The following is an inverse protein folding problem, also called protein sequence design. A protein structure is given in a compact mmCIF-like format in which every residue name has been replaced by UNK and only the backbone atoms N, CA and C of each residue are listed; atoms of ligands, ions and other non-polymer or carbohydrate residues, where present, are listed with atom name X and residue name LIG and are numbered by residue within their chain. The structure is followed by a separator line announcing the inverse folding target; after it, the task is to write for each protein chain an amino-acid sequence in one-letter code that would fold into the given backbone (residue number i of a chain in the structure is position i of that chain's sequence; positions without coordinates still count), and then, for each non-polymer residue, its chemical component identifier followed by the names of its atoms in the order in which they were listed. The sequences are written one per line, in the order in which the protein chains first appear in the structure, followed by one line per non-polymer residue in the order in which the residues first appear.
data_IF_257817034585
#
_entry.id   IF_257817034585
#
_cell.length_a   1.000
_cell.length_b   1.000
_cell.length_c   1.000
_cell.angle_alpha   90.00
_cell.angle_beta   90.00
_cell.angle_gamma   90.00
#
_symmetry.space_group_name_H-M   'P 1'
#
loop_
_entity.id
_entity.type
_entity.pdbx_description
1 polymer ?
#
# COMPACT_ATOMS: atom_id res chain seq x y z
N UNK A 1 8.98 10.35 -14.29
CA UNK A 1 8.62 9.68 -15.63
C UNK A 1 7.05 10.92 -15.98
N UNK A 2 6.21 11.37 -15.08
CA UNK A 2 5.57 12.89 -15.71
C UNK A 2 6.48 13.90 -16.16
N UNK A 3 7.75 14.07 -15.37
CA UNK A 3 8.65 15.25 -15.77
C UNK A 3 9.73 14.60 -16.97
N UNK A 4 9.54 13.80 -17.81
CA UNK A 4 10.49 13.39 -19.27
C UNK A 4 11.14 12.39 -19.15
N UNK A 5 11.04 11.67 -17.62
CA UNK A 5 12.18 9.99 -18.01
C UNK A 5 11.47 9.11 -18.70
N UNK A 6 12.06 8.68 -19.93
CA UNK A 6 12.07 7.88 -20.83
C UNK A 6 10.89 6.28 -20.35
N UNK A 7 10.03 5.98 -20.81
CA UNK A 7 9.74 4.74 -20.23
C UNK A 7 8.35 4.23 -21.39
N UNK A 8 8.58 3.18 -21.94
CA UNK A 8 7.43 2.52 -22.97
C UNK A 8 6.10 1.63 -22.43
N UNK A 9 6.99 1.12 -21.13
CA UNK A 9 5.49 0.40 -20.66
C UNK A 9 5.89 0.88 -18.85
N UNK A 10 5.11 1.30 -18.12
CA UNK A 10 4.56 1.41 -16.40
C UNK A 10 4.31 0.17 -15.73
N UNK A 11 4.36 -0.31 -14.73
CA UNK A 11 3.85 -1.36 -13.85
C UNK A 11 4.35 -0.63 -12.65
N UNK A 12 3.21 0.05 -12.10
CA UNK A 12 3.51 0.78 -10.30
C UNK A 12 2.74 -0.17 -9.50
N UNK A 13 2.74 0.98 -8.56
CA UNK A 13 2.25 -0.37 -7.41
C UNK A 13 0.92 0.20 -7.01
N UNK A 14 0.27 1.12 -7.21
CA UNK A 14 -1.00 1.71 -6.66
C UNK A 14 -1.80 2.79 -8.24
N UNK A 15 -2.70 2.41 -8.41
CA UNK A 15 -3.78 3.28 -9.54
C UNK A 15 -3.67 4.51 -9.28
N UNK A 16 -3.50 5.39 -8.38
CA UNK A 16 -3.24 6.56 -8.50
C UNK A 16 -1.74 7.40 -8.77
N UNK A 17 -0.41 6.46 -9.06
CA UNK A 17 0.51 6.63 -9.48
C UNK A 17 0.34 6.54 -11.19
N UNK A 18 -0.50 5.80 -11.66
CA UNK A 18 -0.80 5.87 -13.58
C UNK A 18 -2.08 7.49 -13.54
N UNK A 19 -3.09 7.27 -13.03
CA UNK A 19 -3.83 8.69 -12.42
C UNK A 19 -2.96 9.89 -12.98
N UNK A 20 -1.98 9.81 -12.16
CA UNK A 20 -1.16 11.22 -12.15
C UNK A 20 -0.59 10.94 -13.94
N UNK A 21 0.05 9.86 -14.37
CA UNK A 21 0.51 10.00 -15.82
C UNK A 21 -0.59 10.46 -16.74
N UNK A 22 -1.77 9.47 -16.84
CA UNK A 22 -3.13 10.08 -17.77
C UNK A 22 -3.31 11.33 -17.44
N UNK A 23 -2.97 12.12 -16.11
CA UNK A 23 -3.64 13.56 -16.18
C UNK A 23 -2.58 14.10 -16.46
N UNK A 24 -0.77 13.60 -16.99
CA UNK A 24 -0.03 14.41 -18.26
C UNK A 24 0.36 13.96 -19.23
N UNK A 25 -1.29 13.00 -19.55
CA UNK A 25 -0.92 13.17 -20.87
C UNK A 25 -0.23 11.96 -21.17
N UNK A 26 0.74 11.23 -20.05
CA UNK A 26 1.62 9.92 -21.04
C UNK A 26 0.93 8.94 -20.55
N UNK A 27 -0.10 8.64 -20.48
CA UNK A 27 -0.98 7.02 -20.24
C UNK A 27 -2.34 7.64 -20.24
N UNK A 28 -2.96 6.52 -21.65
CA UNK A 28 -3.90 7.34 -22.77
C UNK A 28 -5.05 7.15 -21.16
N UNK A 29 -6.44 7.58 -21.25
CA UNK A 29 -7.46 7.39 -20.29
C UNK A 29 -8.26 6.19 -20.62
N UNK A 30 -8.19 5.17 -21.27
CA UNK A 30 -8.23 4.14 -21.77
C UNK A 30 -8.19 3.01 -21.18
N UNK A 31 -6.89 3.41 -20.38
CA UNK A 31 -5.91 2.29 -19.90
C UNK A 31 -6.47 0.93 -18.88
N UNK A 32 -6.93 1.41 -18.39
CA UNK A 32 -8.32 0.79 -17.49
C UNK A 32 -9.73 -0.12 -18.05
N UNK A 33 -9.92 0.62 -19.21
CA UNK A 33 -11.37 -0.07 -19.67
C UNK A 33 -11.66 -1.41 -20.12
N UNK A 34 -10.56 -2.00 -20.19
CA UNK A 34 -10.38 -3.86 -20.57
C UNK A 34 -10.99 -4.31 -19.40
N UNK A 35 -11.11 -5.97 -19.45
CA UNK A 35 -12.06 -6.95 -18.75
C UNK A 35 -10.81 -6.89 -17.33
N UNK A 36 -9.57 -6.70 -17.62
CA UNK A 36 -8.75 -6.67 -16.00
C UNK A 36 -8.64 -5.51 -15.70
N UNK A 37 -9.35 -4.09 -16.00
CA UNK A 37 -9.04 -3.24 -15.50
C UNK A 37 -7.47 -2.54 -15.71
N UNK A 38 -6.57 -3.22 -16.69
CA UNK A 38 -5.62 -2.94 -16.81
C UNK A 38 -4.46 -3.03 -15.43
N UNK A 39 -5.01 -4.54 -14.68
CA UNK A 39 -4.60 -5.14 -13.56
C UNK A 39 -4.10 -6.64 -13.90
N UNK A 40 -2.81 -6.51 -14.60
CA UNK A 40 -2.61 -7.89 -14.59
C UNK A 40 -2.34 -8.63 -13.89
N UNK A 41 -1.95 -8.67 -12.34
CA UNK A 41 -1.67 -8.91 -11.07
C UNK A 41 -1.61 -8.48 -10.11
N UNK A 42 -1.88 -9.35 -8.88
CA UNK A 42 -2.03 -8.16 -7.41
C UNK A 42 -0.89 -9.09 -6.53
N UNK A 43 -1.28 -8.86 -5.33
CA UNK A 43 -0.48 -9.52 -3.77
C UNK A 43 -1.73 -8.69 -2.53
N UNK A 44 -0.65 -9.92 -1.47
CA UNK A 44 -1.61 -9.08 -0.77
C UNK A 44 -0.20 -8.66 0.62
N UNK A 45 -0.90 -7.86 1.30
CA UNK A 45 0.30 -7.55 2.71
C UNK A 45 0.25 -8.16 3.46
N UNK A 46 1.20 -8.40 4.18
CA UNK A 46 1.91 -9.97 4.84
C UNK A 46 3.22 -9.17 5.88
N UNK A 47 2.94 -9.77 6.90
CA UNK A 47 4.46 -9.36 8.10
C UNK A 47 5.25 -10.42 7.75
N UNK A 48 6.62 -9.71 7.04
CA UNK A 48 7.39 -10.41 7.28
C UNK A 48 8.30 -10.44 8.62
N UNK A 49 8.85 -11.51 8.85
CA UNK A 49 9.41 -11.44 10.14
C UNK A 49 10.70 -12.68 9.82
N UNK A 50 11.52 -12.04 10.76
CA UNK A 50 13.28 -12.90 10.75
C UNK A 50 13.26 -14.25 11.31
N UNK A 51 13.68 -15.16 10.53
CA UNK A 51 13.78 -16.75 10.83
C UNK A 51 13.31 -17.00 12.45
N UNK A 52 12.65 -18.26 12.39
CA UNK A 52 12.19 -18.56 14.14
C UNK A 52 11.00 -17.64 15.03
N UNK A 53 10.70 -16.28 13.89
CA UNK A 53 9.83 -15.25 14.53
C UNK A 53 9.58 -15.25 16.02
N UNK A 54 10.93 -14.80 16.45
CA UNK A 54 11.52 -14.70 18.11
C UNK A 54 10.46 -13.48 18.75
N UNK A 55 9.92 -12.51 18.41
CA UNK A 55 9.27 -11.91 18.17
C UNK A 55 7.21 -12.84 18.69
N UNK A 56 7.48 -13.61 18.39
CA UNK A 56 5.80 -14.20 18.28
C UNK A 56 4.98 -13.25 17.42
N UNK A 57 5.60 -12.31 16.47
CA UNK A 57 4.11 -11.57 15.44
C UNK A 57 3.06 -12.81 14.90
N UNK A 58 2.02 -12.38 14.94
CA UNK A 58 0.89 -13.15 14.22
C UNK A 58 -0.17 -12.20 13.29
N UNK A 59 -0.49 -10.84 14.43
CA UNK A 59 -1.52 -10.12 13.52
C UNK A 59 -0.82 -9.14 13.75
N UNK A 60 -1.76 -7.53 13.09
CA UNK A 60 -1.94 -6.28 13.41
C UNK A 60 -1.84 -6.14 14.94
N UNK A 61 -2.27 -6.52 15.94
CA UNK A 61 -2.12 -5.68 17.14
C UNK A 61 -0.57 -6.08 17.67
N UNK A 62 -0.02 -7.31 17.93
CA UNK A 62 1.11 -7.87 17.74
C UNK A 62 2.04 -6.54 17.72
N UNK A 63 1.79 -6.05 16.29
CA UNK A 63 2.85 -4.81 15.90
C UNK A 63 2.90 -3.31 17.13
N UNK A 64 1.78 -3.07 17.91
CA UNK A 64 1.71 -2.26 18.76
C UNK A 64 2.61 -3.08 20.07
N UNK A 65 3.02 -3.75 20.27
CA UNK A 65 3.20 -4.15 21.18
C UNK A 65 4.50 -3.38 21.99
N UNK A 66 5.28 -3.17 23.17
CA UNK A 66 6.42 -2.44 23.75
C UNK A 66 7.56 -3.39 22.85
N UNK A 67 8.95 -2.52 22.64
CA UNK A 67 9.95 -3.46 22.39
C UNK A 67 9.64 -4.32 20.42
N UNK A 68 8.41 -4.00 19.73
CA UNK A 68 8.31 -4.25 18.39
C UNK A 68 8.72 -2.68 17.77
N UNK A 69 9.49 -2.68 16.37
CA UNK A 69 9.71 -1.61 15.82
C UNK A 69 9.21 -2.64 14.12
N UNK A 70 8.29 -1.55 13.83
CA UNK A 70 7.86 -2.05 12.31
C UNK A 70 8.76 -1.43 11.26
N UNK A 71 8.98 -1.74 10.36
CA UNK A 71 9.64 -1.10 8.99
C UNK A 71 8.75 -1.08 8.41
N UNK A 72 7.99 -0.14 7.59
CA UNK A 72 7.52 0.41 6.27
C UNK A 72 8.02 1.25 5.65
N UNK A 73 7.89 1.47 4.62
CA UNK A 73 8.59 2.89 3.41
C UNK A 73 7.59 4.07 4.01
N UNK A 74 8.07 5.55 3.02
CA UNK A 74 7.27 6.36 3.45
C UNK A 74 6.33 5.97 2.41
N UNK A 75 4.46 6.98 2.49
CA UNK A 75 4.07 6.87 1.69
C UNK A 75 3.73 7.81 1.07
N UNK A 76 4.78 8.94 1.15
CA UNK A 76 4.83 9.92 0.17
C UNK A 76 5.75 9.67 -1.10
N UNK A 77 6.25 8.59 -1.34
CA UNK A 77 7.09 7.75 -2.02
C UNK A 77 6.70 6.91 -2.61
N UNK A 78 5.83 5.41 -1.88
CA UNK A 78 5.92 3.92 -2.21
C UNK A 78 4.31 4.16 -2.07
N UNK A 79 3.99 3.18 -3.03
CA UNK A 79 2.61 2.48 -2.99
C UNK A 79 2.78 1.57 -2.36
N UNK A 80 3.68 0.58 -1.51
CA UNK A 80 3.87 -0.15 -0.82
C UNK A 80 3.41 0.55 0.72
N UNK A 81 3.95 1.46 0.94
CA UNK A 81 3.78 2.39 2.47
C UNK A 81 2.28 2.30 2.48
N UNK A 82 1.17 2.83 1.49
CA UNK A 82 -0.12 2.69 1.30
C UNK A 82 -0.93 1.94 1.67
N UNK A 83 -0.21 0.60 0.75
CA UNK A 83 -1.07 -0.56 1.23
C UNK A 83 -0.82 -1.17 2.23
N UNK A 84 0.58 -1.14 3.25
CA UNK A 84 0.88 -1.47 4.45
C UNK A 84 0.13 -0.80 5.48
N UNK A 85 -0.27 0.49 5.24
CA UNK A 85 -1.47 1.41 6.27
C UNK A 85 -2.74 0.77 5.73
N UNK A 86 -3.20 1.11 4.66
CA UNK A 86 -4.20 0.56 4.47
C UNK A 86 -4.70 -1.08 5.03
N UNK A 87 -3.84 -1.82 4.91
CA UNK A 87 -4.25 -2.81 5.71
C UNK A 87 -4.73 -3.51 6.84
N UNK A 88 -4.10 -2.66 8.17
CA UNK A 88 -4.23 -2.98 9.64
C UNK A 88 -5.60 -1.79 10.05
N UNK A 89 -5.59 -0.85 8.62
CA UNK A 89 -6.69 0.41 8.63
C UNK A 89 -8.10 -0.25 8.75
N UNK A 90 -8.09 -1.10 7.59
CA UNK A 90 -9.25 -2.15 6.75
C UNK A 90 -9.43 -3.27 8.15
N UNK A 91 -8.45 -3.51 8.30
CA UNK A 91 -8.76 -4.82 9.22
C UNK A 91 -9.53 -4.48 10.59
N UNK A 92 -9.11 -3.15 11.56
CA UNK A 92 -9.71 -2.85 12.53
C UNK A 92 -10.70 -1.93 12.22
N UNK A 93 -11.12 -1.20 10.88
CA UNK A 93 -12.22 -0.52 10.79
C UNK A 93 -13.39 -0.88 10.34
N UNK A 94 -13.24 -2.43 10.39
CA UNK A 94 -14.13 -3.66 9.59
C UNK A 94 -14.65 -2.71 8.11
N UNK A 95 -13.24 -3.02 7.38
CA UNK A 95 -13.23 -2.21 5.93
C UNK A 95 -13.44 -0.67 5.54
N UNK A 96 -13.46 -0.11 7.05
CA UNK A 96 -13.79 1.91 6.64
C UNK A 96 -15.17 1.90 7.57
N UNK A 97 -15.89 0.87 8.07
CA UNK A 97 -17.29 1.53 8.67
C UNK A 97 -16.82 2.25 10.26
N UNK A 98 -15.87 1.46 10.58
CA UNK A 98 -15.46 2.68 11.90
C UNK A 98 -14.36 3.86 11.87
N UNK A 99 -14.78 5.12 11.02
CA UNK A 99 -13.97 6.28 11.01
C UNK A 99 -12.99 6.26 12.35
N UNK A 100 -13.09 6.00 13.38
CA UNK A 100 -12.00 5.85 14.56
C UNK A 100 -10.77 5.63 14.78
N UNK A 101 -10.97 3.83 13.84
CA UNK A 101 -10.08 2.94 13.81
C UNK A 101 -8.92 3.76 13.39
N UNK A 102 -8.50 4.94 12.57
CA UNK A 102 -7.80 5.69 11.82
C UNK A 102 -6.73 6.35 12.89
N UNK A 103 -7.00 6.21 14.27
CA UNK A 103 -6.30 7.41 15.28
C UNK A 103 -5.61 6.39 15.93
N UNK A 104 -5.67 4.79 16.26
CA UNK A 104 -5.18 4.08 16.59
C UNK A 104 -3.84 3.53 15.78
N UNK A 105 -3.70 3.91 14.55
CA UNK A 105 -2.08 3.84 13.40
C UNK A 105 -1.16 5.25 13.34
N UNK A 106 -1.79 6.02 13.81
CA UNK A 106 -1.41 7.20 13.82
C UNK A 106 0.00 7.53 14.97
N UNK A 107 0.06 6.58 15.83
CA UNK A 107 1.01 6.81 17.62
C UNK A 107 2.12 5.86 17.50
N UNK A 108 2.18 4.97 16.63
CA UNK A 108 3.35 4.00 16.76
C UNK A 108 4.32 3.98 15.37
N UNK A 109 3.60 4.75 13.99
CA UNK A 109 4.44 4.00 12.44
C UNK A 109 4.99 5.41 12.45
#
# INVERSE_FOLDING_TARGET
MVDGKPADLVNLSVEPDITRLVKAGKVSKDWDKDATKGIPFGSVVTLVVRAGNPKKIKDWDDLLRPGVEVITPSPLSSGSAKWNLLAPYAAKSGGGRNSRAASTLSTNW
#
